data_IF_864648283182
#
_entry.id   IF_864648283182
#
_cell.length_a   1.000
_cell.length_b   1.000
_cell.length_c   1.000
_cell.angle_alpha   90.00
_cell.angle_beta   90.00
_cell.angle_gamma   90.00
#
_symmetry.space_group_name_H-M   'P 1'
#
loop_
_entity.id
_entity.type
_entity.pdbx_description
1 polymer ?
#
# COMPACT_ATOMS: atom_id res chain seq x y z
N UNK A 1 17.48 10.51 13.08
CA UNK A 1 17.29 10.00 11.92
C UNK A 1 16.17 9.71 10.87
N UNK A 2 15.12 9.56 11.49
CA UNK A 2 13.81 9.53 10.81
C UNK A 2 13.09 10.48 10.38
N UNK A 3 13.18 12.04 10.61
CA UNK A 3 12.55 13.19 10.04
C UNK A 3 12.76 13.65 8.50
N UNK A 4 14.07 12.62 7.85
CA UNK A 4 14.14 13.52 6.61
C UNK A 4 13.18 11.97 5.47
N UNK A 5 13.59 11.19 6.49
CA UNK A 5 12.68 10.10 5.31
C UNK A 5 11.14 10.47 5.62
N UNK A 6 10.97 10.82 6.80
CA UNK A 6 9.68 11.28 6.55
C UNK A 6 9.23 12.10 5.55
N UNK A 7 9.54 13.03 5.68
CA UNK A 7 9.43 14.36 4.82
C UNK A 7 9.70 13.61 3.05
N UNK A 8 10.57 12.92 3.02
CA UNK A 8 10.62 12.53 1.83
C UNK A 8 9.71 11.77 1.16
N UNK A 9 8.89 10.55 2.09
CA UNK A 9 7.42 10.09 2.21
C UNK A 9 6.20 10.67 2.16
N UNK A 10 6.73 11.58 2.43
CA UNK A 10 5.68 12.66 2.43
C UNK A 10 5.04 13.34 0.92
N UNK A 11 5.92 14.05 0.82
CA UNK A 11 6.57 14.66 -0.47
C UNK A 11 6.80 13.69 -2.08
N UNK A 12 7.72 12.96 -1.50
CA UNK A 12 6.97 11.69 -2.91
C UNK A 12 5.76 10.70 -3.09
N UNK A 13 5.08 10.92 -2.10
CA UNK A 13 3.42 10.23 -1.75
C UNK A 13 2.65 11.09 -2.42
N UNK A 14 2.60 12.84 -2.21
CA UNK A 14 2.09 13.47 -2.41
C UNK A 14 1.49 14.07 -3.63
N UNK A 15 3.04 14.28 -4.22
CA UNK A 15 3.34 13.91 -6.09
C UNK A 15 2.57 12.96 -6.64
N UNK A 16 2.61 11.70 -6.24
CA UNK A 16 2.46 10.81 -6.57
C UNK A 16 0.72 11.06 -6.80
N UNK A 17 -0.07 11.09 -6.00
CA UNK A 17 -1.35 11.49 -5.33
C UNK A 17 -2.30 12.35 -6.36
N UNK A 18 -1.22 13.51 -6.63
CA UNK A 18 -1.50 14.69 -7.26
C UNK A 18 -0.93 14.49 -8.82
N UNK A 19 -0.20 13.24 -9.32
CA UNK A 19 0.21 13.30 -10.43
C UNK A 19 -1.20 12.14 -10.66
N UNK A 20 -1.76 10.95 -9.81
CA UNK A 20 -2.64 10.34 -10.33
C UNK A 20 -3.87 10.64 -10.45
N UNK A 21 -3.99 11.76 -9.76
CA UNK A 21 -5.76 12.98 -9.52
C UNK A 21 -5.39 13.74 -10.83
N UNK A 22 -4.66 13.99 -11.40
CA UNK A 22 -4.77 14.79 -13.16
C UNK A 22 -4.25 16.16 -12.83
N UNK A 23 -3.69 16.91 -11.56
CA UNK A 23 -3.09 17.89 -11.49
C UNK A 23 -2.10 18.35 -12.61
N UNK A 24 -0.86 16.99 -13.33
CA UNK A 24 -0.35 17.09 -14.04
C UNK A 24 -0.59 17.11 -15.21
N UNK A 25 -0.63 17.14 -16.71
CA UNK A 25 -0.21 17.22 -17.86
C UNK A 25 -0.27 15.78 -18.13
N UNK A 26 -0.82 15.09 -18.87
CA UNK A 26 -0.58 13.24 -19.12
C UNK A 26 0.75 13.26 -20.05
N UNK A 27 1.11 14.00 -21.09
CA UNK A 27 1.93 14.57 -21.61
C UNK A 27 3.69 14.13 -20.83
N UNK A 28 3.73 15.04 -19.40
CA UNK A 28 4.75 14.71 -18.53
C UNK A 28 5.12 13.84 -17.63
N UNK A 29 4.02 12.35 -17.71
CA UNK A 29 4.09 11.78 -16.98
C UNK A 29 3.94 10.22 -17.47
N UNK A 30 5.73 10.05 -17.49
CA UNK A 30 6.40 8.59 -17.68
C UNK A 30 6.04 7.56 -17.58
N UNK A 31 4.66 7.29 -16.27
CA UNK A 31 4.14 6.20 -15.60
C UNK A 31 3.56 5.53 -16.66
N UNK A 32 4.45 4.51 -16.79
CA UNK A 32 3.58 3.49 -17.46
C UNK A 32 2.59 2.65 -16.08
N UNK A 33 2.33 3.08 -15.07
CA UNK A 33 1.51 2.06 -14.22
C UNK A 33 -0.19 2.89 -14.61
N UNK A 34 -1.30 2.07 -14.19
CA UNK A 34 -2.08 2.27 -14.57
C UNK A 34 -2.59 3.91 -12.72
N UNK A 35 -3.49 4.27 -13.37
CA UNK A 35 -3.33 5.83 -12.09
C UNK A 35 -3.95 5.01 -10.65
N UNK A 36 -4.47 4.20 -11.28
CA UNK A 36 -5.75 3.72 -9.70
C UNK A 36 -4.09 2.72 -8.61
N UNK A 37 -3.05 2.71 -9.70
CA UNK A 37 -1.80 2.22 -9.05
C UNK A 37 -1.29 2.77 -8.33
N UNK A 38 -0.68 3.98 -9.08
CA UNK A 38 -0.07 4.91 -8.80
C UNK A 38 -0.67 5.79 -7.64
N UNK A 39 -1.81 6.40 -7.85
CA UNK A 39 -3.07 6.82 -6.45
C UNK A 39 -2.68 5.77 -4.92
N UNK A 40 -2.90 4.43 -5.48
CA UNK A 40 -2.40 3.40 -3.95
C UNK A 40 -1.34 3.56 -3.56
N UNK A 41 0.20 3.80 -4.47
CA UNK A 41 0.97 3.79 -3.78
C UNK A 41 1.41 5.04 -2.95
N UNK A 42 0.84 6.42 -3.76
CA UNK A 42 0.89 7.49 -3.25
C UNK A 42 0.46 7.68 -1.41
N UNK A 43 -0.91 7.07 -1.77
CA UNK A 43 -1.57 6.94 -0.35
C UNK A 43 -0.66 6.34 0.82
N UNK A 44 -0.07 4.84 0.42
CA UNK A 44 0.81 4.86 1.07
C UNK A 44 2.21 5.45 1.50
N UNK A 45 2.80 5.89 1.17
CA UNK A 45 3.61 6.53 0.96
C UNK A 45 3.42 8.01 2.29
N UNK A 46 2.66 8.44 2.03
CA UNK A 46 2.16 9.56 2.77
C UNK A 46 1.38 9.38 4.07
N UNK A 47 1.01 7.89 4.21
CA UNK A 47 0.39 7.19 5.62
C UNK A 47 1.88 7.01 6.08
N UNK A 48 2.92 6.51 5.22
CA UNK A 48 4.35 5.86 5.95
C UNK A 48 5.16 7.05 6.77
N UNK A 49 4.58 8.46 6.01
CA UNK A 49 5.49 9.82 6.11
C UNK A 49 4.93 9.94 7.48
N UNK A 50 3.14 10.25 7.55
CA UNK A 50 2.54 10.30 8.90
C UNK A 50 3.13 9.49 9.87
N UNK A 51 3.13 8.52 9.73
CA UNK A 51 3.38 7.12 10.44
C UNK A 51 4.81 7.43 11.77
N UNK A 52 5.51 8.09 10.42
CA UNK A 52 7.29 8.44 10.91
C UNK A 52 7.53 9.51 11.95
N UNK A 53 6.56 10.05 11.87
CA UNK A 53 6.59 11.69 12.22
C UNK A 53 5.43 11.07 13.43
N UNK A 54 4.84 10.41 13.68
CA UNK A 54 4.27 10.46 14.72
C UNK A 54 4.56 9.26 15.85
N UNK A 55 5.62 8.55 15.40
CA UNK A 55 5.90 7.86 16.31
C UNK A 55 5.87 8.05 17.61
N UNK A 56 5.68 8.83 18.27
CA UNK A 56 5.70 9.12 19.99
C UNK A 56 4.11 10.01 20.51
N UNK A 57 3.62 9.69 19.14
CA UNK A 57 2.09 10.52 19.86
C UNK A 57 1.12 9.67 19.54
N UNK A 58 0.31 9.69 20.39
CA UNK A 58 -1.51 8.68 20.23
C UNK A 58 -1.85 8.63 19.59
N UNK A 59 -1.71 9.43 18.15
CA UNK A 59 -2.60 9.08 16.73
C UNK A 59 -1.49 8.05 15.76
N UNK A 60 -0.25 7.43 16.39
CA UNK A 60 0.57 6.83 15.74
C UNK A 60 -0.27 5.50 15.41
N UNK A 61 -1.18 4.78 16.45
CA UNK A 61 -1.98 3.71 16.75
C UNK A 61 -2.70 3.90 15.24
N UNK A 62 -3.53 4.92 15.08
CA UNK A 62 -4.50 5.44 14.18
C UNK A 62 -3.80 5.34 12.73
N UNK A 63 -2.85 6.03 12.74
CA UNK A 63 -2.05 5.98 10.91
C UNK A 63 -1.60 4.55 11.04
N UNK A 64 -1.01 3.95 11.49
CA UNK A 64 -0.35 2.69 12.13
C UNK A 64 -2.09 1.24 11.21
N UNK A 65 -2.85 1.74 11.97
CA UNK A 65 -4.34 1.14 11.31
C UNK A 65 -5.01 1.41 9.93
N UNK A 66 -4.60 2.55 9.74
CA UNK A 66 -5.06 3.54 8.89
C UNK A 66 -4.17 2.58 7.37
N UNK A 67 -2.66 2.71 7.81
CA UNK A 67 -1.34 1.89 6.65
C UNK A 67 -1.79 0.51 6.64
N UNK A 68 -1.97 -0.18 7.92
CA UNK A 68 -3.00 -1.85 7.39
C UNK A 68 -3.86 -2.13 6.27
N UNK A 69 -4.58 -0.65 7.02
CA UNK A 69 -5.71 -0.84 6.09
C UNK A 69 -6.05 -0.68 4.52
N UNK A 70 -5.10 0.56 4.41
CA UNK A 70 -4.58 0.54 3.41
C UNK A 70 -3.59 -0.29 2.24
N UNK A 71 -2.81 -1.37 3.11
CA UNK A 71 -1.94 -2.20 2.50
C UNK A 71 -2.97 -3.57 2.10
N UNK A 72 -3.88 -3.48 3.15
CA UNK A 72 -4.87 -5.10 2.57
C UNK A 72 -5.73 -4.14 1.47
N UNK A 73 -6.39 -3.23 1.53
CA UNK A 73 -7.00 -2.98 0.04
C UNK A 73 -6.09 -3.41 -1.23
N UNK A 74 -4.94 -2.78 -1.30
CA UNK A 74 -4.09 -2.72 -2.25
C UNK A 74 -3.80 -4.41 -2.44
N UNK A 75 -3.24 -5.20 -1.48
CA UNK A 75 -3.13 -6.38 -1.49
C UNK A 75 -4.26 -7.49 -1.76
N UNK A 76 -5.22 -6.91 -1.53
CA UNK A 76 -6.71 -7.15 -1.67
C UNK A 76 -7.07 -7.41 -2.97
N UNK A 77 -6.83 -6.43 -3.55
CA UNK A 77 -7.12 -5.79 -5.13
C UNK A 77 -6.06 -7.08 -5.77
N UNK A 78 -4.78 -7.07 -5.63
CA UNK A 78 -4.26 -8.17 -5.71
C UNK A 78 -4.61 -9.46 -6.29
N UNK A 79 -4.94 -9.71 -4.59
CA UNK A 79 -5.75 -11.19 -4.73
C UNK A 79 -6.75 -12.00 -5.17
N UNK A 80 -7.26 -10.74 -5.06
CA UNK A 80 -9.38 -11.37 -6.26
C UNK A 80 -9.37 -10.51 -7.30
N UNK A 81 -8.88 -9.85 -7.68
CA UNK A 81 -8.66 -8.76 -9.03
C UNK A 81 -7.73 -8.61 -9.71
N UNK A 82 -6.70 -9.16 -9.55
CA UNK A 82 -5.76 -9.47 -10.72
C UNK A 82 -5.53 -9.53 -11.64
N UNK A 83 -5.28 -9.62 -13.14
CA UNK A 83 -5.35 -10.15 -13.94
C UNK A 83 -4.08 -11.39 -13.89
N UNK A 84 -4.56 -13.31 -14.46
CA UNK A 84 -3.65 -14.11 -13.85
C UNK A 84 -2.59 -13.86 -14.84
N UNK A 85 -1.17 -14.01 -14.01
CA UNK A 85 0.05 -13.99 -14.45
C UNK A 85 0.30 -12.83 -14.37
N UNK A 86 0.03 -11.73 -13.35
CA UNK A 86 0.59 -10.79 -12.98
C UNK A 86 1.17 -11.11 -11.51
N UNK A 87 1.68 -12.38 -10.89
CA UNK A 87 2.24 -12.72 -9.53
C UNK A 87 3.34 -13.61 -10.46
N UNK A 88 3.36 -13.88 -11.46
CA UNK A 88 4.08 -15.27 -12.03
C UNK A 88 5.43 -13.97 -12.26
N UNK A 89 5.70 -13.25 -12.44
CA UNK A 89 7.05 -12.27 -12.65
C UNK A 89 8.22 -12.48 -11.40
N UNK A 90 7.56 -13.06 -10.33
CA UNK A 90 8.51 -12.76 -9.02
C UNK A 90 8.90 -14.43 -8.97
N UNK A 91 8.52 -15.53 -8.84
CA UNK A 91 9.60 -16.79 -9.27
C UNK A 91 9.05 -17.61 -10.69
N UNK A 92 10.77 -17.17 -10.90
CA UNK A 92 10.17 -18.02 -12.38
C UNK A 92 10.61 -19.82 -12.84
N UNK A 93 10.88 -20.34 -11.48
CA UNK A 93 11.27 -21.87 -11.44
C UNK A 93 9.48 -22.33 -10.98
N UNK A 94 9.20 -21.73 -10.75
CA UNK A 94 7.72 -22.58 -10.23
C UNK A 94 6.48 -22.27 -11.36
N UNK A 95 5.84 -23.47 -11.88
CA UNK A 95 4.56 -23.67 -12.54
C UNK A 95 4.04 -22.36 -12.66
N UNK A 96 3.40 -21.80 -13.72
CA UNK A 96 2.36 -20.74 -13.62
C UNK A 96 1.23 -20.64 -13.35
N UNK A 97 0.94 -21.84 -13.36
CA UNK A 97 -0.68 -22.29 -12.65
C UNK A 97 -0.05 -22.05 -10.77
N UNK A 98 0.70 -22.81 -10.28
CA UNK A 98 1.14 -22.88 -9.13
C UNK A 98 1.61 -22.04 -8.45
N UNK A 99 2.31 -20.94 -8.69
CA UNK A 99 2.95 -19.51 -8.45
C UNK A 99 2.02 -18.33 -8.74
N UNK A 100 0.60 -18.27 -9.58
CA UNK A 100 -0.28 -17.45 -9.02
C UNK A 100 -1.35 -17.59 -8.23
N UNK A 101 -1.33 -18.93 -8.14
CA UNK A 101 -2.63 -19.50 -6.91
C UNK A 101 -1.94 -19.69 -5.73
N UNK A 102 -0.15 -19.85 -5.28
CA UNK A 102 -0.09 -20.29 -3.76
C UNK A 102 0.25 -18.57 -3.79
N UNK A 103 0.27 -17.87 -4.62
CA UNK A 103 1.22 -16.20 -4.18
C UNK A 103 -0.63 -15.26 -4.11
N UNK A 104 -1.59 -15.50 -4.91
CA UNK A 104 -2.53 -15.14 -4.47
C UNK A 104 -3.13 -15.56 -2.88
N UNK A 105 -2.71 -16.57 -2.54
CA UNK A 105 -3.21 -17.34 -1.26
C UNK A 105 -2.44 -16.51 -0.26
N UNK A 106 -1.01 -16.56 -0.59
CA UNK A 106 -0.18 -15.68 0.80
C UNK A 106 -0.65 -14.37 0.54
N UNK A 107 -1.06 -13.02 -0.40
CA UNK A 107 -1.18 -12.24 -0.31
C UNK A 107 -2.98 -12.10 0.13
N UNK A 108 -3.79 -13.05 -0.18
CA UNK A 108 -5.19 -12.88 1.24
C UNK A 108 -5.03 -13.39 2.41
N UNK A 109 -4.03 -14.57 3.05
CA UNK A 109 -3.73 -14.34 4.33
C UNK A 109 -2.83 -12.46 4.86
N UNK A 110 -2.00 -12.12 4.18
CA UNK A 110 -1.66 -10.71 4.18
C UNK A 110 -2.94 -9.81 4.46
N UNK A 111 -3.91 -10.03 3.55
CA UNK A 111 -4.59 -8.91 3.62
C UNK A 111 -5.70 -8.98 5.31
N UNK A 112 -6.10 -10.80 5.37
CA UNK A 112 -6.37 -10.92 7.25
C UNK A 112 -5.58 -10.65 8.02
N UNK A 113 -4.18 -11.01 7.85
CA UNK A 113 -3.54 -9.97 8.83
C UNK A 113 -3.45 -8.81 9.17
N UNK A 114 -3.13 -8.18 8.06
CA UNK A 114 -3.09 -6.71 8.31
C UNK A 114 -4.77 -5.94 8.51
N UNK A 115 -6.10 -6.95 8.17
CA UNK A 115 -7.38 -6.20 8.70
C UNK A 115 -6.82 -6.54 10.29
N UNK A 116 -7.10 -7.94 10.39
CA UNK A 116 -6.88 -8.37 11.94
C UNK A 116 -6.18 -7.54 13.12
N UNK A 117 -4.86 -6.84 12.31
CA UNK A 117 -4.37 -6.23 13.08
C UNK A 117 -4.85 -4.85 13.29
N UNK A 118 -5.17 -4.44 12.18
CA UNK A 118 -5.57 -2.66 12.24
C UNK A 118 -7.00 -2.65 12.97
N UNK A 119 -7.69 -3.81 13.19
CA UNK A 119 -8.96 -4.13 13.51
C UNK A 119 -8.72 -3.76 15.31
N UNK A 120 -7.79 -4.38 15.59
CA UNK A 120 -7.14 -4.74 17.12
C UNK A 120 -6.11 -3.82 17.63
N UNK A 121 -5.72 -2.94 16.65
CA UNK A 121 -5.06 -1.32 16.88
C UNK A 121 -6.25 -0.57 17.53
N UNK A 122 -7.36 -0.68 16.32
CA UNK A 122 -8.24 0.47 16.20
C UNK A 122 -9.31 -0.08 17.72
N UNK A 123 -9.75 -1.01 18.49
CA UNK A 123 -10.38 -1.90 19.39
C UNK A 123 -9.20 -1.13 20.72
N UNK A 124 -8.22 -0.48 20.77
CA UNK A 124 -7.49 -0.22 21.85
C UNK A 124 -7.28 1.12 22.14
N UNK A 125 -7.91 1.72 20.89
CA UNK A 125 -8.02 3.23 20.77
C UNK A 125 -9.22 3.59 21.24
N UNK A 126 -10.53 2.71 21.42
CA UNK A 126 -11.60 3.17 22.11
C UNK A 126 -11.60 2.50 23.13
N UNK A 127 -10.98 2.30 23.80
CA UNK A 127 -10.76 1.35 25.44
C UNK A 127 -10.18 2.39 26.29
#
# INVERSE_FOLDING_TARGET
MGKGIAWLCLFAGGALCSAALGFFPADYLLLEAPRRVVLGGGVVLVLAGFMLLARDHRASDSIASLLLLAFAGLVGWVTFYAPAGTIQRVFPFIPASVNDTAGRLLFGLGVVTCVGVAAWGLRRLFR
#
